data_IF_496072905532
#
_entry.id   IF_496072905532
#
_cell.length_a   1.000
_cell.length_b   1.000
_cell.length_c   1.000
_cell.angle_alpha   90.00
_cell.angle_beta   90.00
_cell.angle_gamma   90.00
#
_symmetry.space_group_name_H-M   'P 1'
#
loop_
_entity.id
_entity.type
_entity.pdbx_description
1 polymer ?
#
# COMPACT_ATOMS: atom_id res chain seq x y z
N UNK A 1 -13.65 3.13 -23.48
CA UNK A 1 -13.74 2.39 -22.10
C UNK A 1 -14.14 1.59 -22.11
N UNK A 2 -14.38 0.23 -23.30
CA UNK A 2 -14.69 -1.58 -22.52
C UNK A 2 -12.80 -2.25 -22.68
N UNK A 3 -12.22 -1.40 -23.96
CA UNK A 3 -11.06 -1.75 -24.51
C UNK A 3 -10.05 -1.32 -23.22
N UNK A 4 -10.27 -0.60 -22.18
CA UNK A 4 -9.31 -0.11 -21.11
C UNK A 4 -9.90 -1.01 -19.79
N UNK A 5 -11.07 -1.05 -19.79
CA UNK A 5 -11.05 -2.42 -18.76
C UNK A 5 -11.06 -3.55 -18.96
N UNK A 6 -10.74 -4.18 -20.35
CA UNK A 6 -9.79 -5.72 -20.49
C UNK A 6 -8.60 -5.46 -20.00
N UNK A 7 -8.12 -4.34 -20.57
CA UNK A 7 -6.43 -4.26 -20.27
C UNK A 7 -6.61 -4.04 -18.93
N UNK A 8 -7.04 -3.58 -17.92
CA UNK A 8 -7.12 -3.49 -16.47
C UNK A 8 -7.46 -5.37 -16.52
N UNK A 9 -8.52 -5.53 -16.45
CA UNK A 9 -8.70 -6.82 -16.24
C UNK A 9 -7.82 -7.67 -16.17
N UNK A 10 -7.10 -7.98 -17.52
CA UNK A 10 -6.33 -8.60 -18.01
C UNK A 10 -4.78 -8.72 -17.04
N UNK A 11 -4.27 -7.05 -16.45
CA UNK A 11 -3.19 -6.72 -16.04
C UNK A 11 -3.30 -7.00 -14.41
N UNK A 12 -4.53 -7.27 -13.76
CA UNK A 12 -5.70 -7.79 -12.66
C UNK A 12 -5.35 -9.52 -12.42
N UNK A 13 -5.73 -10.16 -13.61
CA UNK A 13 -5.84 -11.42 -14.08
C UNK A 13 -4.20 -12.15 -13.59
N UNK A 14 -3.32 -11.10 -14.52
CA UNK A 14 -1.86 -11.61 -14.15
C UNK A 14 -1.06 -11.27 -13.03
N UNK A 15 -1.52 -10.72 -12.32
CA UNK A 15 -1.10 -10.22 -10.89
C UNK A 15 -1.33 -11.29 -9.88
N UNK A 16 -2.50 -11.73 -10.40
CA UNK A 16 -3.28 -12.74 -9.30
C UNK A 16 -2.47 -14.36 -9.91
N UNK A 17 -3.05 -14.57 -11.23
CA UNK A 17 -2.36 -15.83 -11.42
C UNK A 17 -0.70 -16.65 -11.45
N UNK A 18 -0.32 -15.42 -10.87
CA UNK A 18 1.64 -15.53 -11.15
C UNK A 18 2.01 -16.37 -9.73
N UNK A 19 2.65 -16.65 -9.77
CA UNK A 19 3.45 -17.31 -8.35
C UNK A 19 3.22 -17.20 -7.37
N UNK A 20 3.71 -15.46 -7.31
CA UNK A 20 3.27 -14.20 -6.41
C UNK A 20 1.54 -13.69 -6.00
N UNK A 21 0.87 -13.72 -6.59
CA UNK A 21 -0.68 -13.50 -6.84
C UNK A 21 -1.83 -13.91 -5.41
N UNK A 22 -1.35 -15.16 -4.41
CA UNK A 22 -1.81 -15.15 -3.50
C UNK A 22 -1.28 -14.82 -2.51
N UNK A 23 -0.27 -14.55 -2.44
CA UNK A 23 0.52 -13.48 -1.38
C UNK A 23 0.13 -12.25 -1.58
N UNK A 24 0.32 -11.71 -3.04
CA UNK A 24 -0.15 -10.20 -3.39
C UNK A 24 -2.10 -10.04 -2.73
N UNK A 25 -2.73 -11.44 -3.01
CA UNK A 25 -4.27 -10.82 -3.05
C UNK A 25 -4.09 -10.69 -1.12
N UNK A 26 -3.43 -11.88 -0.66
CA UNK A 26 -3.05 -11.61 1.48
C UNK A 26 -2.86 -10.56 1.60
N UNK A 27 -2.20 -10.18 1.20
CA UNK A 27 -1.13 -8.75 1.41
C UNK A 27 -2.56 -7.25 1.25
N UNK A 28 -3.18 -7.08 0.26
CA UNK A 28 -4.19 -6.60 -0.18
C UNK A 28 -5.43 -6.49 0.82
N UNK A 29 -5.80 -8.12 1.36
CA UNK A 29 -6.91 -8.30 2.22
C UNK A 29 -6.29 -7.28 3.26
N UNK A 30 -4.98 -7.82 3.88
CA UNK A 30 -4.45 -7.52 4.99
C UNK A 30 -4.48 -5.77 5.61
N UNK A 31 -3.84 -5.01 4.04
CA UNK A 31 -4.10 -3.05 4.51
C UNK A 31 -5.36 -3.25 4.20
N UNK A 32 -6.41 -4.00 3.45
CA UNK A 32 -7.74 -3.74 3.82
C UNK A 32 -8.29 -3.31 4.56
N UNK A 33 -8.14 -4.54 5.32
CA UNK A 33 -8.23 -4.80 7.02
C UNK A 33 -8.08 -3.59 7.96
N UNK A 34 -6.73 -3.57 8.02
CA UNK A 34 -6.38 -2.30 8.89
C UNK A 34 -6.57 -0.93 8.35
N UNK A 35 -7.31 -0.75 7.03
CA UNK A 35 -7.97 0.46 7.01
C UNK A 35 -8.90 0.31 7.68
N UNK A 36 -9.97 -0.62 7.38
CA UNK A 36 -11.25 -0.67 8.64
C UNK A 36 -11.46 -0.11 9.70
N UNK A 37 -10.34 -1.42 10.11
CA UNK A 37 -9.58 -1.02 11.74
C UNK A 37 -9.53 0.20 11.63
N UNK A 38 -8.96 1.00 10.97
CA UNK A 38 -8.51 2.32 11.03
C UNK A 38 -9.56 3.63 11.50
N UNK A 39 -10.69 3.41 10.42
CA UNK A 39 -12.06 3.51 10.48
C UNK A 39 -12.77 3.77 11.28
N UNK A 40 -13.04 2.19 12.69
CA UNK A 40 -13.52 1.99 13.68
C UNK A 40 -12.68 2.51 14.90
N UNK A 41 -11.18 2.64 14.83
CA UNK A 41 -10.62 3.42 15.84
C UNK A 41 -11.08 5.10 16.07
N UNK A 42 -11.35 4.94 14.72
CA UNK A 42 -11.45 6.86 14.44
C UNK A 42 -13.03 7.40 14.91
N UNK A 43 -13.68 6.41 14.96
CA UNK A 43 -15.18 5.94 15.60
C UNK A 43 -15.44 5.93 16.81
N UNK A 44 -14.19 5.56 17.01
CA UNK A 44 -14.62 5.24 18.80
C UNK A 44 -13.96 6.47 19.11
N UNK A 45 -12.70 7.22 18.35
CA UNK A 45 -12.24 8.30 19.36
C UNK A 45 -13.22 9.93 19.48
N UNK A 46 -14.31 9.46 17.93
CA UNK A 46 -15.44 10.49 18.12
C UNK A 46 -16.54 10.36 19.38
N UNK A 47 -16.67 9.11 19.37
CA UNK A 47 -17.50 8.62 20.44
C UNK A 47 -16.91 9.10 22.15
N UNK A 48 -15.10 8.40 22.30
CA UNK A 48 -14.45 8.86 23.54
C UNK A 48 -15.01 10.11 23.51
N UNK A 49 -14.40 11.28 22.79
CA UNK A 49 -14.87 12.59 22.70
C UNK A 49 -16.03 13.13 23.71
N UNK A 50 -16.77 13.04 22.91
CA UNK A 50 -18.63 12.93 23.94
C UNK A 50 -18.14 12.43 25.10
N UNK A 51 -17.98 11.15 25.65
CA UNK A 51 -18.42 10.54 26.92
C UNK A 51 -17.10 11.52 27.72
N UNK A 52 -15.92 11.90 27.35
CA UNK A 52 -15.10 12.57 27.96
C UNK A 52 -15.45 13.97 28.62
N UNK A 53 -16.11 14.84 27.46
CA UNK A 53 -17.09 16.14 27.97
C UNK A 53 -18.42 16.23 28.69
N UNK A 54 -19.33 14.48 28.61
CA UNK A 54 -19.88 14.78 29.93
C UNK A 54 -19.03 14.20 31.30
N UNK A 55 -18.39 13.56 31.03
CA UNK A 55 -18.02 13.37 32.62
C UNK A 55 -17.18 14.63 33.15
N UNK A 56 -16.70 15.56 32.35
CA UNK A 56 -16.26 16.84 32.60
C UNK A 56 -17.55 17.47 33.25
N UNK A 57 -18.69 17.74 32.17
CA UNK A 57 -20.33 18.60 32.64
C UNK A 57 -20.40 17.92 34.14
N UNK A 58 -20.25 16.65 34.37
CA UNK A 58 -21.13 16.15 35.64
C UNK A 58 -20.10 16.22 36.79
N UNK A 59 -18.59 17.13 36.55
CA UNK A 59 -17.50 17.46 37.60
C UNK A 59 -16.63 15.96 37.95
N UNK A 60 -17.21 14.86 37.45
CA UNK A 60 -16.88 13.29 38.36
C UNK A 60 -15.41 13.47 37.46
N UNK A 61 -14.54 13.40 38.67
CA UNK A 61 -12.89 13.30 38.44
C UNK A 61 -12.55 11.99 38.23
N UNK A 62 -12.74 11.15 38.70
CA UNK A 62 -12.89 9.37 38.95
C UNK A 62 -13.08 9.34 37.27
N UNK A 63 -14.47 9.10 36.32
CA UNK A 63 -14.98 9.03 34.93
C UNK A 63 -13.72 9.95 34.16
N UNK A 64 -13.50 10.91 34.29
CA UNK A 64 -12.37 12.05 33.46
C UNK A 64 -11.00 11.45 33.63
N UNK A 65 -10.34 10.86 34.83
CA UNK A 65 -9.39 9.92 34.65
C UNK A 65 -9.64 8.91 34.04
N UNK A 66 -10.22 7.96 34.21
CA UNK A 66 -10.59 7.12 33.34
C UNK A 66 -10.71 7.27 32.05
N UNK A 67 -11.01 8.41 31.54
CA UNK A 67 -11.73 8.62 30.03
C UNK A 67 -9.70 8.86 29.16
N UNK A 68 -9.25 9.21 30.27
CA UNK A 68 -7.82 10.04 29.59
C UNK A 68 -7.12 8.71 29.72
N UNK A 69 -7.30 7.58 30.25
CA UNK A 69 -6.31 6.38 30.45
C UNK A 69 -6.90 5.80 29.08
N UNK A 70 -8.32 5.50 28.99
CA UNK A 70 -9.02 4.95 27.30
C UNK A 70 -8.12 5.83 26.23
N UNK A 71 -8.13 7.18 26.35
CA UNK A 71 -7.46 7.70 25.04
C UNK A 71 -6.55 7.18 24.67
N UNK A 72 -5.39 7.39 25.83
CA UNK A 72 -4.03 6.70 25.97
C UNK A 72 -3.85 5.12 25.17
N UNK A 73 -4.58 4.51 25.76
CA UNK A 73 -5.26 3.32 24.58
C UNK A 73 -5.32 3.16 23.00
N UNK A 74 -6.80 4.17 23.15
CA UNK A 74 -6.96 4.73 21.62
C UNK A 74 -5.82 5.19 20.68
N UNK A 75 -4.95 5.59 21.19
CA UNK A 75 -3.90 6.47 20.62
C UNK A 75 -2.64 5.36 20.17
N UNK A 76 -2.25 4.76 21.06
CA UNK A 76 -1.22 3.66 21.27
C UNK A 76 -1.76 2.67 20.14
N UNK A 77 -3.23 2.32 19.84
CA UNK A 77 -3.32 1.11 19.06
C UNK A 77 -3.66 2.25 17.70
N UNK A 78 -3.97 3.30 17.73
CA UNK A 78 -4.29 3.65 16.48
C UNK A 78 -2.95 4.13 15.34
N UNK A 79 -1.72 4.64 16.78
CA UNK A 79 -0.30 4.47 16.04
C UNK A 79 0.21 2.78 15.70
N UNK A 80 -0.03 1.66 16.60
CA UNK A 80 0.52 0.64 16.16
C UNK A 80 -0.34 0.22 14.54
N UNK A 81 -1.38 0.42 14.02
CA UNK A 81 -2.54 0.24 12.64
C UNK A 81 -1.80 0.85 11.97
N UNK A 82 -0.97 2.29 11.64
CA UNK A 82 -0.72 3.38 10.81
C UNK A 82 0.59 2.65 10.27
N UNK A 83 1.87 2.39 11.65
CA UNK A 83 2.80 1.83 11.36
C UNK A 83 2.85 0.63 10.49
N UNK A 84 2.37 -0.35 11.20
CA UNK A 84 1.78 -1.42 10.08
C UNK A 84 1.11 -1.87 8.91
N UNK A 85 0.44 -0.95 8.60
CA UNK A 85 -0.46 -0.24 7.31
C UNK A 85 0.50 0.34 6.14
N UNK A 86 1.64 1.39 7.27
CA UNK A 86 3.29 1.85 6.53
C UNK A 86 3.76 0.80 5.96
N UNK A 87 4.44 0.68 6.45
CA UNK A 87 5.19 -1.26 6.66
C UNK A 87 4.88 -1.58 5.49
N UNK A 88 3.43 -2.17 5.49
CA UNK A 88 2.87 -3.52 4.35
C UNK A 88 2.72 -2.72 2.93
N UNK A 89 2.48 -1.45 3.27
CA UNK A 89 2.60 -0.70 2.03
C UNK A 89 3.87 -0.06 1.25
N UNK A 90 4.62 -0.50 2.12
CA UNK A 90 6.40 -0.15 1.31
C UNK A 90 6.50 -1.68 1.10
N UNK A 91 6.75 -2.57 1.93
CA UNK A 91 6.61 -4.17 1.15
C UNK A 91 6.29 -4.34 -0.14
N UNK A 92 4.63 -4.06 -0.25
CA UNK A 92 4.05 -4.45 -1.53
C UNK A 92 4.89 -3.23 -2.76
N UNK A 93 5.25 -2.45 -2.38
CA UNK A 93 5.20 -1.83 -3.31
C UNK A 93 7.18 -1.54 -3.62
N UNK A 94 8.07 -2.70 -3.18
CA UNK A 94 8.73 -2.96 -3.23
C UNK A 94 8.77 -4.13 -4.23
N UNK A 95 7.65 -5.16 -3.42
CA UNK A 95 7.46 -6.45 -4.51
C UNK A 95 7.22 -6.09 -6.13
N UNK A 96 6.10 -4.96 -6.27
CA UNK A 96 5.78 -4.49 -7.04
C UNK A 96 7.06 -3.90 -8.11
N UNK A 97 7.72 -3.25 -7.62
CA UNK A 97 8.99 -2.93 -8.55
C UNK A 97 9.78 -4.10 -8.96
N UNK A 98 10.22 -4.60 -7.88
CA UNK A 98 10.43 -6.22 -8.64
C UNK A 98 10.08 -7.15 -9.42
N UNK A 99 9.13 -7.32 -9.47
CA UNK A 99 8.14 -8.07 -10.11
C UNK A 99 7.85 -7.16 -11.68
N UNK A 100 7.92 -5.58 -11.53
CA UNK A 100 7.94 -5.47 -12.87
C UNK A 100 9.18 -5.01 -13.46
N UNK A 101 10.47 -5.09 -13.03
CA UNK A 101 11.84 -5.31 -13.46
C UNK A 101 12.48 -6.26 -13.71
N UNK A 102 12.02 -7.37 -12.98
CA UNK A 102 12.21 -8.43 -13.69
C UNK A 102 11.32 -8.75 -14.85
N UNK A 103 10.18 -8.57 -15.09
CA UNK A 103 9.16 -8.90 -16.25
C UNK A 103 9.28 -8.19 -17.20
N UNK A 104 10.45 -6.66 -17.01
CA UNK A 104 10.95 -5.73 -17.84
C UNK A 104 12.05 -6.24 -18.83
N UNK A 105 13.11 -6.79 -17.95
CA UNK A 105 14.23 -7.42 -18.08
C UNK A 105 14.35 -9.06 -18.97
N UNK A 106 12.89 -9.64 -18.81
CA UNK A 106 12.58 -11.05 -19.31
C UNK A 106 12.51 -10.59 -20.71
N UNK A 107 11.62 -9.49 -20.29
CA UNK A 107 11.02 -9.26 -22.28
C UNK A 107 11.74 -8.53 -23.19
N UNK A 108 13.21 -7.87 -22.35
CA UNK A 108 13.76 -7.18 -22.95
C UNK A 108 14.95 -8.22 -23.35
N UNK A 109 15.16 -9.26 -22.89
CA UNK A 109 16.32 -10.31 -22.94
C UNK A 109 15.36 -11.82 -23.80
N UNK A 110 14.42 -11.58 -24.00
CA UNK A 110 13.64 -12.29 -24.51
C UNK A 110 13.60 -12.17 -25.87
N UNK A 111 13.66 -10.81 -26.50
CA UNK A 111 13.24 -10.26 -27.85
C UNK A 111 14.43 -9.56 -28.77
N UNK A 112 15.88 -10.12 -27.66
CA UNK A 112 16.83 -9.80 -28.38
C UNK A 112 17.16 -7.96 -28.40
N UNK A 113 16.14 -7.41 -27.74
CA UNK A 113 16.26 -6.15 -28.46
C UNK A 113 17.14 -4.73 -28.18
N UNK A 114 18.11 -5.78 -27.18
CA UNK A 114 19.39 -4.85 -27.09
C UNK A 114 20.36 -5.18 -28.01
N UNK A 115 19.89 -6.63 -29.16
CA UNK A 115 21.05 -6.71 -30.24
C UNK A 115 20.62 -5.62 -31.05
N UNK A 116 19.37 -5.48 -31.12
CA UNK A 116 19.01 -4.12 -32.80
C UNK A 116 18.79 -3.03 -32.18
N UNK A 117 19.18 -2.87 -30.81
CA UNK A 117 19.70 -1.22 -30.03
C UNK A 117 21.12 -0.96 -30.40
N UNK A 118 21.67 -2.17 -30.42
CA UNK A 118 23.08 -1.81 -30.64
C UNK A 118 23.49 -1.76 -32.57
N UNK A 119 22.40 -2.26 -32.84
CA UNK A 119 22.73 -2.29 -34.74
C UNK A 119 22.62 -0.46 -34.93
N UNK A 120 21.46 0.09 -34.00
CA UNK A 120 20.73 1.32 -34.27
C UNK A 120 21.76 2.33 -33.92
N UNK A 121 22.73 2.16 -32.99
CA UNK A 121 23.43 2.87 -31.55
C UNK A 121 24.42 3.84 -32.27
N UNK A 122 24.30 4.01 -33.96
CA UNK A 122 25.22 4.96 -34.88
C UNK A 122 24.42 5.97 -34.81
N UNK A 123 23.10 6.16 -33.86
CA UNK A 123 22.58 7.43 -33.73
C UNK A 123 22.25 8.37 -32.09
N UNK A 124 23.13 8.09 -31.32
CA UNK A 124 23.32 8.89 -30.12
C UNK A 124 22.14 8.40 -29.41
N UNK A 125 21.86 7.76 -29.17
CA UNK A 125 20.58 7.26 -27.78
C UNK A 125 21.33 7.02 -26.34
N UNK A 126 20.26 7.86 -25.58
CA UNK A 126 21.23 7.53 -24.25
C UNK A 126 21.00 5.91 -23.79
N UNK A 127 21.48 6.33 -22.24
CA UNK A 127 21.72 4.48 -21.33
C UNK A 127 20.48 4.38 -21.40
N UNK A 128 19.47 3.13 -21.95
CA UNK A 128 18.62 2.52 -21.27
C UNK A 128 17.99 2.27 -20.11
N UNK A 129 19.13 2.23 -19.77
CA UNK A 129 19.37 1.50 -18.21
C UNK A 129 18.80 2.45 -17.16
N UNK A 130 19.56 3.75 -17.36
CA UNK A 130 19.60 4.97 -16.53
C UNK A 130 17.63 5.40 -16.65
N UNK A 131 16.75 5.00 -17.50
CA UNK A 131 15.16 5.14 -18.16
C UNK A 131 14.56 4.31 -17.41
N UNK A 132 14.80 2.73 -17.16
CA UNK A 132 14.25 1.92 -16.46
C UNK A 132 14.25 2.28 -15.35
N UNK A 133 15.40 3.15 -14.22
CA UNK A 133 15.43 3.87 -13.00
C UNK A 133 14.53 4.63 -12.61
N UNK A 134 14.31 5.47 -13.42
CA UNK A 134 14.33 6.65 -12.75
C UNK A 134 12.10 7.21 -13.13
N UNK A 135 11.87 5.66 -13.91
CA UNK A 135 10.34 5.82 -14.04
C UNK A 135 9.83 5.03 -13.31
#
# INVERSE_FOLDING_TARGET
MRAILSQIAGLTRLCIAGPGGKIGAFYFLLIFGLGLASVQVGVRLISWTADFYNALQKLDVDAALRQIAIFFGLIAISVAIHLSSAYLRKMVQIRWRRALTEAALDRWLADKAYWHMRERTDHGLDNPDQRIAED
#
